data_IF_305628137827
#
_entry.id   IF_305628137827
#
_cell.length_a   1.000
_cell.length_b   1.000
_cell.length_c   1.000
_cell.angle_alpha   90.00
_cell.angle_beta   90.00
_cell.angle_gamma   90.00
#
_symmetry.space_group_name_H-M   'P 1'
#
loop_
_entity.id
_entity.type
_entity.pdbx_description
1 polymer ?
#
# COMPACT_ATOMS: atom_id res chain seq x y z
N UNK A 1 63.05 -47.97 21.48
CA UNK A 1 62.57 -48.23 22.66
C UNK A 1 61.52 -46.92 22.87
N UNK A 2 60.17 -46.99 22.95
CA UNK A 2 59.55 -47.18 24.27
C UNK A 2 59.95 -46.11 25.40
N UNK A 3 59.00 -45.19 26.50
CA UNK A 3 57.23 -45.12 25.76
C UNK A 3 57.29 -44.27 26.56
N UNK A 4 55.59 -42.89 26.41
CA UNK A 4 55.21 -42.24 26.89
C UNK A 4 55.15 -41.70 28.28
N UNK A 5 54.84 -40.90 28.64
CA UNK A 5 53.38 -39.74 28.39
C UNK A 5 53.19 -38.76 29.23
N UNK A 6 52.34 -37.60 29.20
CA UNK A 6 51.72 -36.76 29.64
C UNK A 6 51.20 -35.40 29.09
N UNK A 7 50.51 -35.52 27.96
CA UNK A 7 49.19 -35.34 28.62
C UNK A 7 48.81 -34.13 29.19
N UNK A 8 48.34 -32.86 28.05
CA UNK A 8 47.41 -31.76 28.29
C UNK A 8 46.86 -31.51 27.08
N UNK A 9 45.09 -32.28 27.68
CA UNK A 9 44.34 -31.55 26.25
C UNK A 9 43.84 -30.32 26.91
N UNK A 10 44.21 -29.18 25.23
CA UNK A 10 44.00 -28.15 25.42
C UNK A 10 42.53 -28.11 24.37
N UNK A 11 41.26 -28.05 24.99
CA UNK A 11 40.00 -27.45 24.37
C UNK A 11 39.94 -26.35 24.04
N UNK A 12 39.89 -25.79 22.66
CA UNK A 12 40.19 -24.68 22.04
C UNK A 12 38.14 -24.40 22.18
N UNK A 13 37.29 -23.69 22.62
CA UNK A 13 36.00 -23.67 22.77
C UNK A 13 36.42 -22.52 21.79
N UNK A 14 35.38 -22.79 20.46
CA UNK A 14 35.05 -21.79 19.33
C UNK A 14 34.19 -20.94 19.52
N UNK A 15 34.41 -19.54 19.98
CA UNK A 15 33.15 -18.28 20.16
C UNK A 15 33.02 -18.28 18.79
N UNK A 16 31.64 -18.62 18.55
CA UNK A 16 31.03 -18.42 17.27
C UNK A 16 30.35 -16.96 18.04
N UNK A 17 31.05 -15.88 18.09
CA UNK A 17 30.25 -14.74 17.86
C UNK A 17 28.73 -14.39 16.79
N UNK A 18 28.26 -15.06 17.04
CA UNK A 18 27.02 -14.42 16.21
C UNK A 18 26.54 -13.94 16.61
N UNK A 19 26.68 -12.55 16.04
CA UNK A 19 26.15 -10.96 16.04
C UNK A 19 24.69 -11.00 15.83
N UNK A 20 23.54 -11.43 16.62
CA UNK A 20 22.09 -11.46 16.79
C UNK A 20 21.86 -10.01 16.45
N UNK A 21 21.90 -9.96 14.60
CA UNK A 21 21.10 -8.73 14.00
C UNK A 21 19.72 -8.98 14.59
N UNK A 22 19.15 -7.65 15.46
CA UNK A 22 17.95 -8.12 15.72
C UNK A 22 16.92 -7.48 14.50
N UNK A 23 16.68 -8.74 13.71
CA UNK A 23 15.81 -8.38 12.56
C UNK A 23 14.47 -8.19 13.86
N UNK A 24 14.00 -7.17 13.55
CA UNK A 24 12.97 -6.41 14.27
C UNK A 24 11.68 -7.47 13.37
N UNK A 25 11.38 -8.40 13.38
CA UNK A 25 10.43 -9.19 12.61
C UNK A 25 9.26 -7.63 12.60
N UNK A 26 9.49 -7.84 11.30
CA UNK A 26 8.86 -6.47 10.78
C UNK A 26 7.60 -7.15 9.97
N UNK A 27 6.79 -6.98 10.91
CA UNK A 27 4.93 -7.58 11.18
C UNK A 27 4.72 -7.03 9.13
N UNK A 28 5.02 -8.80 8.48
CA UNK A 28 5.23 -9.34 7.07
C UNK A 28 4.43 -8.04 6.15
N UNK A 29 4.33 -6.88 5.96
CA UNK A 29 3.76 -5.87 5.30
C UNK A 29 4.06 -6.50 3.70
N UNK A 30 3.02 -6.36 2.81
CA UNK A 30 3.67 -6.68 1.58
C UNK A 30 3.59 -5.08 0.76
N UNK A 31 4.71 -4.75 0.23
CA UNK A 31 6.06 -3.93 -0.45
C UNK A 31 4.99 -3.67 -1.57
N UNK A 32 4.11 -2.59 -1.74
CA UNK A 32 2.98 -2.58 -3.30
C UNK A 32 3.39 -1.81 -4.07
N UNK A 33 4.12 -0.69 -3.53
CA UNK A 33 5.00 0.61 -4.85
C UNK A 33 6.51 0.38 -4.45
N UNK A 34 6.91 1.11 -6.03
CA UNK A 34 8.07 0.10 -6.58
C UNK A 34 8.47 -1.22 -7.40
N UNK A 35 7.06 -1.85 -7.10
CA UNK A 35 7.55 -3.41 -6.97
C UNK A 35 7.06 -3.88 -8.73
N UNK A 36 7.57 -5.07 -8.63
CA UNK A 36 7.56 -5.54 -10.17
C UNK A 36 5.91 -6.21 -10.40
N UNK A 37 5.36 -6.50 -11.64
CA UNK A 37 4.09 -7.19 -11.82
C UNK A 37 4.02 -8.53 -11.55
N UNK A 38 5.56 -8.95 -11.56
CA UNK A 38 5.48 -10.87 -11.29
C UNK A 38 5.38 -10.63 -9.43
N UNK A 39 5.83 -9.93 -8.58
CA UNK A 39 5.77 -9.29 -7.32
C UNK A 39 4.12 -9.15 -6.59
N UNK A 40 3.49 -8.14 -7.41
CA UNK A 40 2.18 -7.81 -7.34
C UNK A 40 1.51 -9.28 -7.58
N UNK A 41 1.40 -10.12 -8.96
CA UNK A 41 0.92 -10.79 -8.82
C UNK A 41 0.61 -11.79 -7.87
N UNK A 42 1.60 -12.00 -6.85
CA UNK A 42 1.98 -12.98 -5.99
C UNK A 42 1.09 -12.20 -4.44
N UNK A 43 0.84 -11.32 -4.25
CA UNK A 43 -0.34 -10.26 -3.41
C UNK A 43 -1.65 -10.38 -3.91
N UNK A 44 -2.14 -10.11 -5.38
CA UNK A 44 -3.50 -9.91 -5.56
C UNK A 44 -4.06 -11.05 -6.81
N UNK A 45 -2.92 -12.00 -7.09
CA UNK A 45 -2.90 -12.77 -8.55
C UNK A 45 -3.21 -11.88 -9.34
N UNK A 46 -3.60 -12.85 -10.59
CA UNK A 46 -3.54 -12.83 -11.98
C UNK A 46 -3.87 -11.16 -12.36
N UNK A 47 -4.34 -10.04 -13.04
CA UNK A 47 -4.51 -9.26 -13.44
C UNK A 47 -5.82 -9.79 -14.44
N UNK A 48 -7.06 -9.35 -14.23
CA UNK A 48 -8.40 -9.41 -15.26
C UNK A 48 -7.57 -8.91 -16.34
N UNK A 49 -7.23 -7.43 -16.51
CA UNK A 49 -7.51 -6.54 -18.10
C UNK A 49 -6.47 -5.65 -17.87
N UNK A 50 -5.45 -5.41 -18.80
CA UNK A 50 -4.31 -4.92 -19.43
C UNK A 50 -4.83 -3.70 -19.72
N UNK A 51 -4.34 -2.29 -19.59
CA UNK A 51 -4.66 -0.64 -20.10
C UNK A 51 -2.76 -0.50 -20.82
N UNK A 52 -2.63 -0.07 -21.43
CA UNK A 52 -1.48 0.28 -21.61
C UNK A 52 -2.25 1.73 -22.68
N UNK A 53 -1.05 3.09 -22.16
CA UNK A 53 -0.99 4.20 -22.74
C UNK A 53 0.07 4.53 -22.60
N UNK A 54 0.49 5.83 -23.59
CA UNK A 54 1.44 6.49 -23.68
C UNK A 54 1.07 8.03 -23.45
N UNK A 55 1.70 8.49 -22.09
CA UNK A 55 1.35 9.80 -21.87
C UNK A 55 2.63 10.40 -22.01
N UNK A 56 2.98 11.74 -22.43
CA UNK A 56 3.68 12.50 -22.36
C UNK A 56 5.58 11.81 -22.93
N UNK A 57 5.04 10.94 -23.75
CA UNK A 57 6.27 9.96 -24.25
C UNK A 57 6.71 8.36 -23.08
N UNK A 58 5.88 8.47 -21.88
CA UNK A 58 6.03 7.17 -20.73
C UNK A 58 5.23 6.43 -20.82
N UNK A 59 5.85 5.30 -21.43
CA UNK A 59 4.64 4.26 -21.05
C UNK A 59 4.31 4.18 -19.94
N UNK A 60 2.87 3.76 -19.83
CA UNK A 60 1.96 3.75 -18.49
C UNK A 60 1.43 2.28 -19.03
N UNK A 61 1.30 0.96 -17.71
CA UNK A 61 0.40 -0.18 -17.75
C UNK A 61 -0.29 -0.05 -16.69
N UNK A 62 -1.64 -0.04 -16.60
CA UNK A 62 -2.34 -0.27 -15.98
C UNK A 62 -2.96 -1.76 -15.83
N UNK A 63 -2.98 -2.73 -14.40
CA UNK A 63 -3.26 -3.67 -14.48
C UNK A 63 -4.67 -3.97 -13.21
N UNK A 64 -5.91 -4.12 -13.72
CA UNK A 64 -7.07 -4.88 -13.36
C UNK A 64 -7.17 -5.57 -12.74
N UNK A 65 -7.58 -5.67 -11.02
CA UNK A 65 -7.84 -7.14 -9.88
C UNK A 65 -8.67 -7.37 -10.06
N UNK A 66 -9.26 -8.30 -9.69
CA UNK A 66 -10.19 -8.49 -8.52
C UNK A 66 -10.34 -8.00 -8.02
N UNK A 67 -11.65 -7.40 -7.33
CA UNK A 67 -12.43 -6.74 -6.34
C UNK A 67 -12.77 -7.56 -5.55
N UNK A 68 -13.18 -8.41 -5.75
CA UNK A 68 -13.53 -9.43 -4.13
C UNK A 68 -12.70 -9.56 -2.81
N UNK A 69 -10.92 -9.51 -2.90
CA UNK A 69 -11.12 -9.39 -1.68
C UNK A 69 -11.58 -7.78 -1.37
N UNK A 70 -11.27 -6.90 -1.76
CA UNK A 70 -11.77 -5.22 -1.35
C UNK A 70 -13.63 -5.61 -1.18
N UNK A 71 -13.99 -5.91 -1.64
CA UNK A 71 -15.11 -6.27 -1.24
C UNK A 71 -15.87 -6.90 0.22
N UNK A 72 -14.65 -7.64 0.41
CA UNK A 72 -14.91 -8.27 1.88
C UNK A 72 -14.52 -7.17 3.04
N UNK A 73 -13.93 -5.91 2.87
CA UNK A 73 -13.85 -4.91 3.61
C UNK A 73 -14.97 -4.08 3.59
N UNK A 74 -15.12 -4.13 2.28
CA UNK A 74 -16.04 -2.69 2.13
C UNK A 74 -17.58 -3.54 1.69
N UNK A 75 -18.52 -4.52 2.69
CA UNK A 75 -19.47 -5.28 2.28
C UNK A 75 -20.80 -4.62 2.06
N UNK A 76 -20.88 -3.21 2.06
CA UNK A 76 -22.09 -2.71 1.58
C UNK A 76 -21.83 -1.51 0.43
N UNK A 77 -20.59 -1.89 -0.43
CA UNK A 77 -20.32 -0.52 -1.05
C UNK A 77 -19.97 -1.64 -2.37
N UNK A 78 -20.35 -0.83 -3.53
CA UNK A 78 -19.56 -1.83 -5.11
C UNK A 78 -18.27 -1.41 -4.99
N UNK A 79 -17.57 -2.43 -4.89
CA UNK A 79 -15.80 -1.78 -5.62
C UNK A 79 -15.70 -2.09 -7.13
N UNK A 80 -16.03 -0.99 -8.05
CA UNK A 80 -16.47 -1.12 -9.63
C UNK A 80 -14.69 -1.46 -9.78
N UNK A 81 -13.58 -0.87 -9.35
CA UNK A 81 -12.32 -0.86 -9.74
C UNK A 81 -11.16 -1.53 -8.54
N UNK A 82 -10.24 -2.33 -8.83
CA UNK A 82 -9.00 -2.61 -8.36
C UNK A 82 -8.12 -2.40 -8.86
N UNK A 83 -7.20 -1.29 -9.48
CA UNK A 83 -5.94 -1.01 -10.33
C UNK A 83 -4.72 -0.72 -10.09
N UNK A 84 -3.66 -0.99 -10.64
CA UNK A 84 -2.26 -0.49 -10.25
C UNK A 84 -1.73 -0.47 -11.18
N UNK A 85 -0.90 1.20 -11.57
CA UNK A 85 -0.35 1.85 -12.74
C UNK A 85 0.95 1.55 -12.55
N UNK A 86 2.13 1.24 -13.57
CA UNK A 86 2.92 0.60 -13.80
C UNK A 86 4.04 1.73 -14.62
N UNK A 87 5.01 2.08 -14.19
CA UNK A 87 5.77 2.90 -15.22
C UNK A 87 7.13 2.26 -14.91
N UNK A 88 7.61 2.01 -16.24
CA UNK A 88 9.05 1.22 -16.29
C UNK A 88 9.27 -0.09 -15.55
N UNK A 89 7.95 -0.87 -15.85
CA UNK A 89 7.81 -1.85 -14.61
C UNK A 89 7.67 -2.03 -13.55
N UNK A 90 7.37 -1.00 -12.68
CA UNK A 90 7.34 -0.73 -11.55
C UNK A 90 6.35 0.18 -11.00
N UNK A 91 5.49 -0.76 -9.85
CA UNK A 91 4.25 0.25 -9.56
C UNK A 91 4.45 1.19 -9.07
N UNK A 92 3.63 2.55 -9.29
CA UNK A 92 3.58 4.15 -9.57
C UNK A 92 2.45 4.23 -8.08
N UNK A 93 0.96 3.64 -8.73
CA UNK A 93 0.42 4.23 -7.94
C UNK A 93 -0.91 3.03 -7.95
N UNK A 94 -1.96 3.21 -6.85
CA UNK A 94 -2.75 2.44 -6.87
C UNK A 94 -3.95 3.14 -7.09
N UNK A 95 -5.35 2.41 -8.15
CA UNK A 95 -6.36 2.99 -7.61
C UNK A 95 -7.86 2.52 -7.36
N UNK A 96 -8.43 2.56 -6.71
CA UNK A 96 -9.78 2.18 -6.24
C UNK A 96 -10.98 2.75 -6.72
N UNK A 97 -11.98 2.61 -7.16
CA UNK A 97 -13.02 3.17 -7.52
C UNK A 97 -14.05 2.47 -6.85
N UNK A 98 -14.66 3.17 -5.40
CA UNK A 98 -15.49 2.56 -4.80
C UNK A 98 -17.13 3.69 -4.96
N UNK A 99 -17.58 2.60 -5.22
CA UNK A 99 -19.40 3.29 -5.66
C UNK A 99 -20.22 2.70 -3.99
N UNK A 100 -21.36 3.74 -3.59
CA UNK A 100 -22.35 3.44 -2.62
C UNK A 100 -23.10 2.17 -3.65
N UNK A 101 -23.95 1.55 -2.33
CA UNK A 101 -25.08 0.49 -3.51
C UNK A 101 -25.13 0.93 -5.12
N UNK A 102 -25.55 -0.02 -5.19
CA UNK A 102 -26.44 0.20 -6.90
C UNK A 102 -27.69 1.15 -6.85
N UNK A 103 -27.85 1.38 -5.57
CA UNK A 103 -28.86 2.22 -5.22
C UNK A 103 -29.05 3.46 -4.56
N UNK A 104 -27.78 3.52 -4.33
CA UNK A 104 -27.47 4.78 -3.50
C UNK A 104 -25.75 5.24 -4.35
N UNK A 105 -25.64 6.35 -4.88
CA UNK A 105 -24.24 6.65 -5.39
C UNK A 105 -23.81 7.71 -4.17
N UNK A 106 -23.83 7.23 -2.58
CA UNK A 106 -23.88 7.92 -0.97
C UNK A 106 -22.53 7.39 -0.48
N UNK A 107 -21.58 6.72 -0.83
CA UNK A 107 -20.49 6.21 -0.49
C UNK A 107 -19.24 7.50 0.23
N UNK A 108 -19.85 7.59 1.33
CA UNK A 108 -18.79 8.40 2.38
C UNK A 108 -17.76 8.20 2.83
N UNK A 109 -16.16 8.53 1.62
CA UNK A 109 -15.16 8.37 2.24
C UNK A 109 -14.76 8.37 3.37
N UNK A 110 -13.95 8.17 4.91
CA UNK A 110 -13.44 8.51 5.49
C UNK A 110 -12.22 8.19 5.82
N UNK A 111 -11.24 8.48 7.02
CA UNK A 111 -10.17 8.07 7.70
C UNK A 111 -9.93 6.73 8.00
N UNK A 112 -11.38 6.02 8.51
CA UNK A 112 -11.09 4.51 9.06
C UNK A 112 -11.74 3.85 7.29
N UNK A 113 -11.69 4.22 6.44
CA UNK A 113 -11.93 3.16 5.35
C UNK A 113 -10.74 3.51 4.81
N UNK A 114 -10.15 4.93 4.72
CA UNK A 114 -8.76 4.67 3.93
C UNK A 114 -7.46 3.91 5.01
N UNK A 115 -7.75 3.33 6.58
CA UNK A 115 -6.95 2.79 6.93
C UNK A 115 -7.25 1.10 6.44
N UNK A 116 -8.38 0.95 6.48
CA UNK A 116 -8.85 -0.76 6.08
C UNK A 116 -8.39 -1.22 4.54
N UNK A 117 -8.24 0.48 3.82
CA UNK A 117 -7.88 -0.13 2.51
C UNK A 117 -6.27 -0.08 2.56
N UNK A 118 -5.62 0.64 3.01
CA UNK A 118 -4.32 0.73 3.31
C UNK A 118 -4.40 -0.99 3.90
N UNK A 119 -4.42 -1.37 4.89
CA UNK A 119 -4.62 -2.69 5.57
C UNK A 119 -4.63 -3.90 4.69
N UNK A 120 -5.57 -4.03 3.82
CA UNK A 120 -5.59 -4.40 2.52
C UNK A 120 -4.57 -4.91 2.01
N UNK A 121 -4.19 -3.24 1.28
CA UNK A 121 -3.28 -3.54 0.23
C UNK A 121 -1.90 -3.86 0.70
N UNK A 122 -1.32 -2.98 1.89
CA UNK A 122 -0.57 -3.67 2.48
C UNK A 122 0.32 -4.48 3.38
N UNK A 123 -1.12 -4.98 4.09
CA UNK A 123 -1.22 -6.65 4.73
C UNK A 123 -0.89 -5.66 6.30
N UNK A 124 -0.58 -4.36 7.02
CA UNK A 124 -0.74 -3.82 8.04
C UNK A 124 -0.96 -2.43 8.74
N UNK A 125 -1.19 -1.92 9.45
CA UNK A 125 -2.01 -0.75 10.04
C UNK A 125 -0.66 0.30 9.62
N UNK A 126 -1.56 1.46 9.30
CA UNK A 126 -0.98 2.71 8.63
C UNK A 126 -0.25 3.61 9.83
N UNK A 127 0.81 3.52 10.15
CA UNK A 127 1.43 3.94 11.33
C UNK A 127 1.25 5.50 11.51
N UNK A 128 0.91 6.55 10.70
CA UNK A 128 0.35 7.51 11.03
C UNK A 128 -1.05 7.91 10.00
N UNK A 129 -1.71 8.54 10.66
CA UNK A 129 -2.85 9.23 9.61
C UNK A 129 -2.52 11.41 10.19
N UNK A 130 -2.18 11.80 8.84
CA UNK A 130 -2.36 13.00 8.80
C UNK A 130 -2.55 13.79 7.54
N UNK A 131 -3.59 14.23 7.67
CA UNK A 131 -4.11 15.26 6.51
C UNK A 131 -3.14 16.02 6.09
N UNK A 132 -2.82 15.86 4.83
CA UNK A 132 -1.34 16.63 3.92
C UNK A 132 -2.14 17.79 3.06
N UNK A 133 -3.69 17.56 3.18
CA UNK A 133 -3.95 18.70 1.88
C UNK A 133 -5.62 18.76 2.10
N UNK A 134 -6.52 19.50 2.45
CA UNK A 134 -8.11 19.99 1.84
C UNK A 134 -8.18 20.95 0.61
N UNK A 135 -8.36 20.89 -0.25
CA UNK A 135 -8.52 21.77 -1.39
C UNK A 135 -10.01 21.96 -1.76
N UNK A 136 -10.47 22.85 -1.45
CA UNK A 136 -11.93 23.00 -2.62
C UNK A 136 -11.27 23.21 -3.86
N UNK A 137 -12.79 22.61 -5.02
CA UNK A 137 -11.94 22.79 -6.10
C UNK A 137 -13.06 23.19 -6.50
N UNK A 138 -13.77 24.28 -6.93
CA UNK A 138 -14.52 24.53 -7.92
C UNK A 138 -16.20 25.45 -7.33
N UNK A 139 -16.85 25.92 -8.12
CA UNK A 139 -17.94 26.41 -7.25
C UNK A 139 -18.93 25.55 -6.51
N UNK A 140 -19.04 24.37 -6.61
CA UNK A 140 -19.66 23.32 -6.17
C UNK A 140 -19.00 23.04 -4.65
N UNK A 141 -19.50 22.08 -3.56
CA UNK A 141 -19.04 21.56 -2.67
C UNK A 141 -18.62 20.25 -2.65
N UNK A 142 -17.24 20.57 -3.73
CA UNK A 142 -16.24 19.68 -3.99
C UNK A 142 -14.87 19.86 -3.59
N UNK A 143 -14.06 18.89 -2.60
CA UNK A 143 -12.86 18.83 -1.83
C UNK A 143 -12.28 17.66 -2.25
N UNK A 144 -10.90 17.98 -2.56
CA UNK A 144 -9.78 17.09 -3.02
C UNK A 144 -9.19 17.18 -1.53
N UNK A 145 -9.36 15.34 -1.15
CA UNK A 145 -8.20 15.41 0.01
C UNK A 145 -7.18 14.90 -0.44
N UNK A 146 -6.04 14.91 0.98
CA UNK A 146 -4.83 14.04 0.52
C UNK A 146 -4.52 13.95 2.02
N UNK A 147 -4.83 12.19 2.48
CA UNK A 147 -4.06 12.13 3.81
C UNK A 147 -2.80 11.37 3.57
N UNK A 148 -1.97 11.19 4.48
CA UNK A 148 -0.67 10.31 4.65
C UNK A 148 -1.10 9.57 5.77
N UNK A 149 -0.87 7.81 5.13
CA UNK A 149 -0.79 6.90 5.66
C UNK A 149 0.11 6.44 6.46
N UNK A 150 1.20 7.22 5.66
CA UNK A 150 2.82 6.63 6.47
C UNK A 150 3.48 5.50 5.30
N UNK A 151 4.99 5.17 5.38
CA UNK A 151 5.55 4.63 4.87
C UNK A 151 6.16 5.17 3.28
N UNK A 152 6.37 6.16 2.98
CA UNK A 152 5.81 6.88 2.12
C UNK A 152 4.53 7.00 1.35
N UNK A 153 3.56 6.11 2.00
CA UNK A 153 2.00 6.00 1.21
C UNK A 153 1.39 7.26 1.82
N UNK A 154 0.85 8.16 0.75
CA UNK A 154 -0.54 9.12 0.81
C UNK A 154 -1.44 8.35 -0.07
N UNK A 155 -2.51 9.02 0.39
CA UNK A 155 -4.20 8.32 -0.36
C UNK A 155 -4.48 9.96 -0.80
N UNK A 156 -5.29 9.67 -1.79
CA UNK A 156 -5.98 10.90 -2.06
C UNK A 156 -7.29 10.76 -2.72
N UNK A 157 -8.08 11.55 -2.40
CA UNK A 157 -9.73 11.09 -2.82
C UNK A 157 -10.28 12.26 -2.82
N UNK A 158 -11.85 12.41 -3.58
CA UNK A 158 -12.59 13.47 -4.38
C UNK A 158 -13.66 13.60 -3.61
N UNK A 159 -14.40 14.09 -2.51
CA UNK A 159 -15.93 14.01 -2.41
C UNK A 159 -16.60 15.00 -2.84
N UNK A 160 -17.52 14.68 -3.09
CA UNK A 160 -18.56 16.07 -3.85
C UNK A 160 -20.05 16.17 -3.25
N UNK A 161 -20.94 16.93 -3.64
CA UNK A 161 -22.09 16.74 -3.57
C UNK A 161 -22.57 17.73 -2.19
N UNK A 162 -24.09 17.88 -1.83
CA UNK A 162 -24.61 18.33 -0.73
C UNK A 162 -23.93 17.31 0.39
N UNK A 163 -23.96 16.23 0.72
CA UNK A 163 -23.81 14.55 1.36
C UNK A 163 -22.82 14.55 1.37
N UNK A 164 -21.47 15.14 0.49
CA UNK A 164 -20.05 14.65 0.52
C UNK A 164 -19.72 13.08 0.52
N UNK A 165 -19.93 12.55 -0.95
CA UNK A 165 -19.46 11.22 -1.13
C UNK A 165 -18.68 11.10 -2.74
N UNK A 166 -18.11 10.42 -2.31
CA UNK A 166 -16.74 9.92 -3.00
C UNK A 166 -17.16 9.67 -5.14
N UNK A 167 -16.25 10.58 -5.36
CA UNK A 167 -16.08 11.01 -6.73
C UNK A 167 -16.14 10.23 -7.66
N UNK A 168 -14.37 9.89 -7.32
CA UNK A 168 -13.44 9.21 -8.39
C UNK A 168 -13.03 7.69 -8.16
N UNK A 169 -13.28 7.29 -6.83
CA UNK A 169 -12.28 6.71 -5.83
C UNK A 169 -11.14 7.10 -5.24
N UNK A 170 -10.05 6.39 -4.23
CA UNK A 170 -9.33 6.85 -4.09
C UNK A 170 -7.93 6.22 -4.57
N UNK A 171 -6.90 7.11 -5.07
CA UNK A 171 -5.57 7.03 -5.48
C UNK A 171 -4.47 6.60 -4.14
N UNK A 172 -3.82 6.08 -3.58
CA UNK A 172 -2.71 5.64 -3.15
C UNK A 172 -1.25 5.42 -4.40
N UNK A 173 -0.10 6.46 -3.41
CA UNK A 173 0.94 6.63 -3.95
C UNK A 173 2.25 7.32 -3.39
N UNK A 174 3.35 7.37 -3.52
CA UNK A 174 4.61 7.44 -3.05
C UNK A 174 4.27 9.19 -2.35
N UNK A 175 4.54 9.42 -1.49
CA UNK A 175 4.69 11.13 -1.15
C UNK A 175 5.78 10.74 0.31
N UNK A 176 7.36 11.48 -0.37
CA UNK A 176 8.29 11.58 0.91
C UNK A 176 7.75 12.34 1.83
N UNK A 177 6.48 13.23 2.21
CA UNK A 177 6.20 13.86 3.31
C UNK A 177 5.39 12.81 4.26
N UNK A 178 5.20 11.93 3.81
CA UNK A 178 5.06 10.55 4.32
C UNK A 178 5.92 9.28 4.81
N UNK A 179 7.28 9.44 4.82
CA UNK A 179 8.27 8.82 5.37
C UNK A 179 8.49 8.71 6.87
N UNK A 180 8.87 8.10 8.01
CA UNK A 180 9.58 8.39 9.09
C UNK A 180 10.77 9.52 8.85
N UNK A 181 10.60 10.22 9.87
CA UNK A 181 10.20 9.94 10.97
C UNK A 181 9.16 10.49 11.05
N UNK A 182 8.10 10.20 11.39
CA UNK A 182 6.55 11.07 11.65
C UNK A 182 6.33 11.74 12.86
N UNK A 183 6.49 13.40 12.51
CA UNK A 183 6.17 14.42 13.40
C UNK A 183 5.04 14.19 13.54
N UNK A 184 4.44 13.58 15.20
CA UNK A 184 3.53 14.30 15.79
C UNK A 184 2.78 15.15 16.42
#
# INVERSE_FOLDING_TARGET
MKHSDHWLCGIIVAGIMLTALPDRARASGRYVLNQTPQTIERYFGRYWTRLTRTENGVKRVTYTYSPRGLQRIFPNTRVDRFAITFVENRSQSISVAITGSPDELSFTYNRADSSRLYEYIFGYRPPIRQQLSSRFTGNTTIYDYEDCLGDGIATRYTLGGAAQFLLSGAELRYNERCEPPYTR
#
